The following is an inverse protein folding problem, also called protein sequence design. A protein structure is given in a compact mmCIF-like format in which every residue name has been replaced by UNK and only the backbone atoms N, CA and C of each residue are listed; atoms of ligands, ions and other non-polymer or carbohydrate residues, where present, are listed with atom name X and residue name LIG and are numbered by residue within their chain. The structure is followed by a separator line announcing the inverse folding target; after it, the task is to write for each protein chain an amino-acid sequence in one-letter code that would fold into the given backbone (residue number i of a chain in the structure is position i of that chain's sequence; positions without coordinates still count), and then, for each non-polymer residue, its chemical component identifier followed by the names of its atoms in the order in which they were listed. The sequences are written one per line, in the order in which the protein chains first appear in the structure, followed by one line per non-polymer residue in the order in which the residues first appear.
data_IF_025069316339
#
_entry.id   IF_025069316339
#
_cell.length_a   1.000
_cell.length_b   1.000
_cell.length_c   1.000
_cell.angle_alpha   90.00
_cell.angle_beta   90.00
_cell.angle_gamma   90.00
#
_symmetry.space_group_name_H-M   'P 1'
#
loop_
_entity.id
_entity.type
_entity.pdbx_description
1 polymer ?
#
# COMPACT_ATOMS: atom_id res chain seq x y z
N UNK A 1 0.36 1.50 -16.41
CA UNK A 1 1.47 0.89 -16.12
C UNK A 1 1.66 0.00 -15.44
N UNK A 2 1.38 -1.01 -15.91
CA UNK A 2 1.78 -2.14 -15.14
C UNK A 2 2.76 -2.84 -13.90
N UNK A 3 2.45 -2.90 -12.70
CA UNK A 3 3.35 -3.26 -11.91
C UNK A 3 4.12 -4.74 -12.34
N UNK A 4 4.13 -5.21 -13.35
CA UNK A 4 4.68 -6.18 -13.92
C UNK A 4 5.37 -6.87 -12.58
N UNK A 5 5.68 -8.10 -12.46
CA UNK A 5 6.09 -9.47 -11.66
C UNK A 5 5.01 -9.70 -10.50
N UNK A 6 4.01 -8.90 -10.33
CA UNK A 6 2.90 -9.12 -9.41
C UNK A 6 1.33 -8.43 -10.06
N UNK A 7 1.51 -8.84 -11.29
CA UNK A 7 0.25 -7.86 -12.01
C UNK A 7 -0.84 -9.45 -12.22
N UNK A 8 -2.11 -9.20 -12.59
CA UNK A 8 -2.81 -10.04 -12.92
C UNK A 8 -2.21 -10.97 -13.57
N UNK A 9 -1.58 -10.73 -15.09
CA UNK A 9 -1.24 -11.12 -15.95
C UNK A 9 0.22 -12.71 -15.50
N UNK A 10 0.54 -12.00 -13.96
CA UNK A 10 1.61 -12.83 -13.38
C UNK A 10 1.28 -14.24 -12.78
N UNK A 11 -0.25 -13.88 -12.47
CA UNK A 11 -0.52 -14.83 -11.42
C UNK A 11 -0.56 -16.30 -12.01
N UNK A 12 -1.10 -16.75 -13.27
CA UNK A 12 -0.34 -18.10 -13.29
C UNK A 12 1.13 -18.69 -13.65
N UNK A 13 1.92 -17.94 -13.72
CA UNK A 13 3.26 -18.21 -13.64
C UNK A 13 3.65 -18.20 -12.46
N UNK A 14 3.41 -17.60 -11.17
CA UNK A 14 3.27 -16.96 -9.65
C UNK A 14 2.80 -18.78 -9.08
N UNK A 15 2.06 -18.85 -9.66
CA UNK A 15 1.60 -19.96 -9.05
C UNK A 15 1.54 -21.40 -9.21
N UNK A 16 2.42 -21.46 -11.03
CA UNK A 16 3.36 -22.75 -11.46
C UNK A 16 4.48 -22.69 -10.39
N UNK A 17 5.06 -21.37 -10.34
CA UNK A 17 6.36 -21.21 -9.70
C UNK A 17 6.59 -21.78 -7.86
N UNK A 18 5.67 -21.39 -7.32
CA UNK A 18 5.00 -21.72 -6.13
C UNK A 18 4.63 -23.60 -6.49
N UNK A 19 3.86 -24.23 -7.01
CA UNK A 19 3.35 -25.21 -7.14
C UNK A 19 4.77 -26.88 -7.50
N UNK A 20 5.76 -25.73 -7.50
CA UNK A 20 6.62 -26.34 -8.20
C UNK A 20 7.89 -26.85 -7.19
N UNK A 21 7.50 -25.98 -5.76
CA UNK A 21 8.19 -26.35 -5.14
C UNK A 21 9.74 -25.73 -5.04
N UNK A 22 10.23 -25.05 -6.13
CA UNK A 22 11.44 -24.73 -6.39
C UNK A 22 11.79 -23.24 -6.40
N UNK A 23 12.03 -22.21 -5.41
CA UNK A 23 12.11 -20.86 -5.11
C UNK A 23 13.03 -20.44 -6.05
N UNK A 24 13.44 -20.77 -6.97
CA UNK A 24 14.22 -20.35 -8.13
C UNK A 24 13.64 -19.79 -9.27
N UNK A 25 12.48 -20.68 -9.45
CA UNK A 25 11.52 -20.57 -10.66
C UNK A 25 11.01 -19.12 -10.12
N UNK A 26 10.68 -18.45 -8.85
CA UNK A 26 10.56 -17.51 -8.62
C UNK A 26 10.95 -15.85 -9.16
N UNK A 27 12.61 -16.20 -9.31
CA UNK A 27 13.27 -15.17 -9.73
C UNK A 27 12.79 -14.19 -10.88
N UNK A 28 12.51 -14.98 -11.90
CA UNK A 28 11.69 -13.87 -12.76
C UNK A 28 10.38 -12.57 -12.35
N UNK A 29 10.13 -13.37 -11.37
CA UNK A 29 9.21 -12.36 -10.75
C UNK A 29 10.07 -10.89 -10.43
N UNK A 30 10.98 -11.27 -9.09
CA UNK A 30 11.24 -10.31 -8.59
C UNK A 30 12.09 -9.30 -9.95
N UNK A 31 12.67 -9.95 -11.23
CA UNK A 31 13.11 -9.17 -12.27
C UNK A 31 12.41 -8.40 -12.93
N UNK A 32 10.95 -8.65 -13.15
CA UNK A 32 9.73 -8.43 -13.44
C UNK A 32 9.37 -6.79 -12.64
N UNK A 33 9.43 -6.89 -11.62
CA UNK A 33 8.90 -6.13 -10.50
C UNK A 33 9.86 -4.90 -10.98
N UNK A 34 11.30 -5.20 -11.21
CA UNK A 34 12.04 -4.25 -11.23
C UNK A 34 11.92 -3.24 -12.07
N UNK A 35 11.49 -4.10 -13.37
CA UNK A 35 11.00 -3.38 -14.91
C UNK A 35 9.33 -2.70 -14.54
N UNK A 36 8.32 -3.55 -13.81
CA UNK A 36 7.40 -2.54 -13.28
C UNK A 36 7.98 -1.08 -12.63
N UNK A 37 9.16 -1.06 -11.99
CA UNK A 37 9.08 0.12 -11.47
C UNK A 37 9.59 1.27 -12.45
N UNK A 38 10.68 0.64 -13.27
CA UNK A 38 11.12 1.78 -14.15
C UNK A 38 10.13 2.21 -15.08
N UNK A 39 9.34 1.00 -15.70
CA UNK A 39 8.39 1.63 -16.41
C UNK A 39 7.35 2.64 -15.65
N UNK A 40 7.16 2.85 -14.53
CA UNK A 40 6.37 3.62 -13.94
C UNK A 40 7.50 5.13 -14.20
N UNK A 41 8.49 4.77 -13.63
CA UNK A 41 9.63 6.21 -13.43
C UNK A 41 9.51 6.75 -15.27
N UNK A 42 9.65 5.39 -16.56
CA UNK A 42 9.72 6.30 -17.38
C UNK A 42 8.37 7.00 -17.99
N UNK A 43 7.11 6.22 -17.74
CA UNK A 43 6.18 6.82 -17.98
C UNK A 43 5.69 7.94 -17.46
N UNK A 44 6.15 8.61 -16.42
CA UNK A 44 5.90 10.10 -16.06
C UNK A 44 6.92 10.64 -16.51
N UNK A 45 8.25 10.36 -17.24
CA UNK A 45 9.49 10.93 -17.94
C UNK A 45 8.22 11.32 -19.34
N UNK A 46 7.80 10.31 -20.30
CA UNK A 46 7.15 10.29 -21.33
C UNK A 46 6.48 11.39 -21.49
N UNK A 47 5.33 11.39 -20.11
CA UNK A 47 4.10 12.12 -19.91
C UNK A 47 4.36 13.53 -19.98
N UNK A 48 5.87 14.32 -18.77
CA UNK A 48 6.05 15.38 -18.77
C UNK A 48 6.73 15.67 -19.69
N UNK A 49 7.76 14.97 -20.70
CA UNK A 49 8.68 15.61 -21.63
C UNK A 49 8.36 15.70 -22.85
N UNK A 50 7.36 14.73 -23.01
CA UNK A 50 7.07 14.02 -24.82
C UNK A 50 5.30 14.52 -25.11
N UNK A 51 4.83 13.32 -24.40
CA UNK A 51 3.35 14.16 -24.13
C UNK A 51 2.61 14.84 -24.19
N UNK A 52 2.95 16.07 -23.02
CA UNK A 52 2.98 17.60 -22.87
C UNK A 52 3.12 18.48 -23.90
N UNK A 53 4.23 18.14 -24.68
CA UNK A 53 4.24 18.84 -26.20
C UNK A 53 3.15 18.07 -27.46
N UNK A 54 2.75 17.32 -27.05
CA UNK A 54 1.82 16.55 -28.01
C UNK A 54 1.10 18.11 -28.93
N UNK A 55 0.70 18.23 -30.07
CA UNK A 55 -0.84 18.93 -30.49
C UNK A 55 -1.78 18.59 -29.54
N UNK A 56 -1.88 17.34 -29.67
CA UNK A 56 -3.66 16.57 -29.84
C UNK A 56 -3.77 16.71 -27.60
N UNK A 57 -2.84 16.03 -27.45
CA UNK A 57 -2.43 15.72 -25.59
C UNK A 57 -2.36 16.67 -24.76
N UNK A 58 -1.38 17.86 -25.28
CA UNK A 58 -0.61 18.28 -24.12
C UNK A 58 -1.55 19.70 -24.18
N UNK A 59 -2.48 19.90 -24.40
CA UNK A 59 -3.59 20.42 -23.82
C UNK A 59 -3.93 20.59 -22.67
N UNK A 60 -4.18 19.08 -22.86
CA UNK A 60 -4.31 18.59 -21.47
C UNK A 60 -3.31 17.99 -20.55
N UNK A 61 -2.85 18.33 -20.32
CA UNK A 61 -1.51 18.27 -18.95
C UNK A 61 -1.07 19.12 -18.86
N UNK A 62 -0.54 19.41 -17.53
CA UNK A 62 0.14 20.40 -16.70
C UNK A 62 1.58 19.68 -16.83
N UNK A 63 2.73 19.81 -16.92
CA UNK A 63 4.16 19.47 -16.88
C UNK A 63 4.42 19.78 -15.80
N UNK A 64 4.04 20.73 -15.25
CA UNK A 64 4.46 21.16 -13.92
C UNK A 64 4.14 20.61 -12.81
N UNK A 65 2.94 20.42 -12.93
CA UNK A 65 2.27 19.39 -11.88
C UNK A 65 2.29 18.12 -11.67
N UNK A 66 3.31 17.24 -10.71
CA UNK A 66 3.91 15.93 -10.78
C UNK A 66 3.66 15.12 -9.75
N UNK A 67 3.05 14.25 -9.93
CA UNK A 67 1.91 13.84 -8.52
C UNK A 67 2.46 12.09 -8.81
N UNK A 68 2.46 11.25 -7.29
CA UNK A 68 2.29 9.94 -7.45
C UNK A 68 1.04 9.76 -6.75
N UNK A 69 0.25 8.48 -7.11
CA UNK A 69 -0.69 8.40 -6.66
C UNK A 69 -1.10 6.95 -6.86
N UNK A 70 -1.02 6.34 -6.02
CA UNK A 70 -1.38 4.51 -5.84
C UNK A 70 -2.41 3.93 -4.61
N UNK A 71 -3.07 3.06 -5.07
CA UNK A 71 -4.11 2.25 -4.04
C UNK A 71 -3.73 0.59 -4.13
N UNK A 72 -3.84 0.08 -3.09
CA UNK A 72 -3.66 -1.07 -3.11
C UNK A 72 -2.05 -1.72 -3.23
N UNK A 73 -1.76 -2.51 -4.70
CA UNK A 73 -0.56 -2.49 -5.28
C UNK A 73 0.31 -1.32 -5.39
N UNK A 74 -0.34 -0.93 -5.92
CA UNK A 74 0.11 0.83 -6.26
C UNK A 74 0.41 1.35 -5.02
N UNK A 75 -0.50 1.50 -4.12
CA UNK A 75 -0.12 1.96 -2.54
C UNK A 75 1.09 1.67 -1.75
N UNK A 76 1.51 0.37 -2.38
CA UNK A 76 2.68 -0.94 -1.70
C UNK A 76 3.75 -0.24 -2.68
N UNK A 77 3.97 -0.67 -3.98
CA UNK A 77 4.84 -0.64 -5.02
C UNK A 77 5.29 1.19 -5.10
N UNK A 78 4.33 1.99 -4.57
CA UNK A 78 4.19 3.47 -4.78
C UNK A 78 5.44 4.27 -3.18
N UNK A 79 5.47 3.42 -2.38
CA UNK A 79 6.80 3.43 -1.31
C UNK A 79 8.39 3.16 -1.84
N UNK A 80 8.38 2.33 -3.10
CA UNK A 80 9.72 2.18 -3.84
C UNK A 80 9.91 3.13 -4.94
N UNK A 81 8.37 3.58 -5.71
CA UNK A 81 8.73 4.67 -6.65
C UNK A 81 8.45 5.51 -6.21
N UNK A 82 7.93 6.33 -5.04
CA UNK A 82 8.53 7.36 -4.39
C UNK A 82 9.84 7.75 -3.43
N UNK A 83 10.70 6.33 -3.30
CA UNK A 83 12.28 6.37 -2.72
C UNK A 83 13.06 6.25 -4.07
N UNK A 84 12.52 6.14 -5.52
CA UNK A 84 12.99 6.29 -6.24
C UNK A 84 13.41 7.61 -7.34
N UNK A 85 11.74 7.93 -7.30
CA UNK A 85 11.87 8.87 -8.17
C UNK A 85 12.98 9.97 -7.87
N UNK A 86 13.04 10.76 -9.06
CA UNK A 86 13.86 12.36 -9.11
C UNK A 86 12.47 13.53 -10.05
N UNK A 87 11.46 13.43 -10.38
CA UNK A 87 10.32 13.72 -11.34
C UNK A 87 9.22 14.05 -10.36
N UNK A 88 9.16 13.80 -9.23
CA UNK A 88 7.82 13.04 -8.66
C UNK A 88 8.38 14.04 -6.95
N UNK A 89 7.72 15.06 -6.21
CA UNK A 89 8.23 15.09 -4.89
C UNK A 89 6.96 14.74 -3.54
N UNK A 90 5.92 14.84 -4.09
CA UNK A 90 4.96 14.30 -3.44
C UNK A 90 3.80 13.17 -3.97
N UNK A 91 3.69 12.13 -3.22
CA UNK A 91 2.65 11.09 -2.90
C UNK A 91 1.83 10.59 -2.22
N UNK A 92 0.86 9.97 -2.76
CA UNK A 92 -0.65 9.25 -2.29
C UNK A 92 -0.38 7.90 -2.09
N UNK A 93 -0.67 7.13 -0.96
CA UNK A 93 -0.37 5.97 -0.87
C UNK A 93 -1.61 5.39 -0.45
N UNK A 94 -2.49 4.82 -0.95
CA UNK A 94 -3.70 4.43 -0.50
C UNK A 94 -3.81 2.86 -0.54
N UNK A 95 -4.38 2.77 0.90
CA UNK A 95 -4.54 1.14 1.49
C UNK A 95 -3.35 0.38 1.11
N UNK A 96 -2.24 1.11 1.89
CA UNK A 96 -0.65 0.51 2.02
C UNK A 96 -0.44 -0.31 2.68
N UNK A 97 1.08 -1.05 2.67
CA UNK A 97 1.38 -1.88 3.64
C UNK A 97 3.20 -1.95 3.26
N UNK A 98 3.74 -2.81 4.44
CA UNK A 98 5.04 -3.38 4.25
C UNK A 98 5.38 -4.14 5.70
N UNK A 99 6.41 -5.58 5.35
CA UNK A 99 6.81 -5.83 4.24
C UNK A 99 5.23 -7.26 3.40
N UNK A 100 5.84 -8.33 2.80
CA UNK A 100 5.26 -8.80 2.11
C UNK A 100 5.03 -10.15 2.99
N UNK A 101 6.11 -10.45 3.79
CA UNK A 101 6.17 -11.35 4.76
C UNK A 101 4.85 -11.35 5.81
N UNK A 102 4.88 -10.08 6.26
CA UNK A 102 4.01 -9.95 7.03
C UNK A 102 2.27 -9.91 6.69
N UNK A 103 2.32 -9.28 5.20
CA UNK A 103 0.84 -9.15 4.47
C UNK A 103 0.18 -10.12 3.71
N UNK A 104 1.10 -10.79 3.39
CA UNK A 104 0.73 -12.19 2.60
C UNK A 104 -0.27 -13.18 3.51
N UNK A 105 0.31 -13.36 4.49
CA UNK A 105 -0.99 -14.33 5.01
C UNK A 105 -2.11 -14.05 5.81
N UNK A 106 -2.04 -12.47 5.84
CA UNK A 106 -3.15 -11.35 6.14
C UNK A 106 -4.13 -11.19 5.09
N UNK A 107 -4.01 -11.45 3.68
CA UNK A 107 -4.58 -10.60 3.24
C UNK A 107 -5.13 -12.05 2.07
N UNK A 108 -6.73 -11.54 1.66
CA UNK A 108 -7.92 -12.57 1.00
C UNK A 108 -7.40 -12.82 -0.34
N UNK A 109 -6.62 -11.52 -1.19
CA UNK A 109 -5.88 -12.32 -2.23
C UNK A 109 -4.91 -13.03 -2.59
N UNK A 110 -4.46 -13.46 -1.51
CA UNK A 110 -3.10 -14.48 -1.41
C UNK A 110 -3.33 -15.58 -0.86
N UNK A 111 -5.15 -15.78 -0.72
CA UNK A 111 -5.40 -17.38 0.03
C UNK A 111 -5.40 -18.56 -1.11
N UNK A 112 -5.61 -17.88 -2.61
CA UNK A 112 -5.55 -19.38 -3.64
C UNK A 112 -3.95 -19.30 -3.77
N UNK A 113 -3.09 -18.55 -3.56
CA UNK A 113 -1.60 -19.08 -3.84
C UNK A 113 -0.93 -19.51 -2.75
N UNK A 114 -1.84 -19.29 -1.63
CA UNK A 114 -1.42 -20.02 -0.43
C UNK A 114 -1.78 -21.89 -0.08
N UNK A 115 -3.42 -22.00 -1.15
CA UNK A 115 -4.05 -23.08 -1.62
C UNK A 115 -2.79 -23.71 -2.56
N UNK A 116 -2.40 -23.32 -3.52
CA UNK A 116 -1.18 -24.09 -4.56
C UNK A 116 0.22 -23.89 -4.12
N UNK A 117 0.87 -23.21 -3.55
CA UNK A 117 1.71 -23.28 -2.24
C UNK A 117 1.87 -24.73 -1.18
N UNK A 118 0.30 -24.71 -0.81
CA UNK A 118 0.30 -26.10 0.42
C UNK A 118 0.42 -27.20 -0.28
N UNK A 119 0.76 -27.81 -2.20
CA UNK A 119 0.47 -28.34 -2.62
C UNK A 119 2.41 -29.42 -2.53
N UNK A 120 3.19 -28.23 -2.39
CA UNK A 120 4.71 -28.37 -2.34
C UNK A 120 5.24 -28.01 -0.99
N UNK A 121 4.26 -27.61 -0.28
CA UNK A 121 5.03 -27.42 1.27
C UNK A 121 3.56 -27.62 1.98
N UNK A 122 3.35 -28.39 2.65
CA UNK A 122 2.21 -28.39 3.15
C UNK A 122 2.28 -28.14 4.19
N UNK A 123 3.22 -28.10 5.28
CA UNK A 123 3.33 -27.83 6.87
C UNK A 123 3.83 -26.32 7.05
N UNK A 124 2.78 -25.45 7.75
CA UNK A 124 2.65 -24.02 7.55
C UNK A 124 4.09 -23.56 8.14
N UNK A 125 4.86 -24.19 9.11
CA UNK A 125 6.00 -24.08 9.37
C UNK A 125 7.09 -23.64 8.01
N UNK A 126 6.80 -24.50 7.05
CA UNK A 126 7.69 -24.62 6.06
C UNK A 126 7.39 -23.52 5.23
N UNK A 127 6.23 -23.32 5.14
CA UNK A 127 5.36 -21.88 4.37
C UNK A 127 5.95 -20.52 4.88
N UNK A 128 6.18 -20.41 6.38
CA UNK A 128 6.76 -19.35 7.26
C UNK A 128 8.08 -19.12 6.61
N UNK A 129 9.09 -20.19 6.60
CA UNK A 129 10.31 -19.88 6.24
C UNK A 129 10.46 -19.85 5.16
N UNK A 130 9.65 -20.31 4.03
CA UNK A 130 9.82 -19.79 2.36
C UNK A 130 9.47 -18.32 2.34
N UNK A 131 8.50 -18.16 2.72
CA UNK A 131 7.78 -16.62 2.67
C UNK A 131 9.67 -15.74 3.41
N UNK A 132 9.80 -16.16 4.53
CA UNK A 132 11.61 -15.08 4.97
C UNK A 132 12.80 -15.52 4.24
N UNK A 133 12.47 -16.71 3.37
CA UNK A 133 13.63 -16.65 2.29
C UNK A 133 13.36 -15.82 1.48
N UNK A 134 11.99 -15.80 0.69
CA UNK A 134 11.29 -14.91 -0.23
C UNK A 134 11.65 -13.41 0.13
N UNK A 135 11.57 -12.87 0.81
CA UNK A 135 11.17 -11.20 1.71
C UNK A 135 12.77 -10.92 1.51
N UNK A 136 13.97 -11.56 1.50
CA UNK A 136 15.28 -11.33 1.26
C UNK A 136 15.50 -10.89 -0.18
N UNK A 137 14.72 -11.57 -0.88
CA UNK A 137 14.75 -11.17 -2.47
C UNK A 137 13.82 -10.14 -2.70
N UNK A 138 12.74 -9.85 -2.35
CA UNK A 138 11.66 -8.75 -2.41
C UNK A 138 12.13 -7.89 -1.52
N UNK A 139 12.65 -7.44 -0.65
CA UNK A 139 13.23 -6.46 -0.49
C UNK A 139 13.93 -5.69 -1.20
N UNK A 140 14.91 -5.96 -2.38
CA UNK A 140 15.59 -5.33 -3.17
C UNK A 140 14.50 -4.84 -4.16
N UNK A 141 12.63 -5.18 -4.31
CA UNK A 141 11.73 -4.39 -5.51
C UNK A 141 10.48 -3.81 -4.51
N UNK A 142 10.50 -4.12 -3.06
CA UNK A 142 9.12 -3.81 -2.44
C UNK A 142 9.56 -2.92 -1.77
N UNK A 143 8.56 -1.88 -0.93
CA UNK A 143 8.74 -1.17 -0.12
C UNK A 143 9.81 -1.65 1.56
N UNK A 144 9.62 -2.46 1.60
CA UNK A 144 10.64 -2.88 2.98
C UNK A 144 12.30 -2.13 2.88
N UNK A 145 12.54 -2.67 1.72
CA UNK A 145 13.97 -2.33 1.48
C UNK A 145 14.03 -0.25 0.83
N UNK A 146 12.95 0.36 0.93
CA UNK A 146 12.92 1.77 0.15
C UNK A 146 12.15 2.58 1.05
N UNK A 147 11.37 1.82 1.52
CA UNK A 147 10.43 3.18 2.69
C UNK A 147 11.05 4.26 3.79
N UNK A 148 11.92 3.59 3.93
CA UNK A 148 13.36 4.55 4.84
C UNK A 148 13.73 5.60 4.35
N UNK A 149 14.09 5.52 3.22
CA UNK A 149 14.94 6.63 2.21
C UNK A 149 13.68 7.28 1.45
N UNK A 150 12.20 7.56 1.54
CA UNK A 150 11.31 8.55 1.17
C UNK A 150 11.68 9.84 1.50
N UNK A 151 11.85 10.15 2.60
CA UNK A 151 12.05 11.79 3.55
C UNK A 151 13.16 12.10 4.14
N UNK A 152 13.18 11.40 5.09
CA UNK A 152 14.54 11.85 6.38
C UNK A 152 16.33 11.47 5.50
N UNK A 153 15.98 10.02 4.59
CA UNK A 153 17.55 9.45 4.36
C UNK A 153 17.56 9.52 2.89
N UNK A 154 17.14 10.55 2.18
CA UNK A 154 16.74 10.07 0.66
C UNK A 154 18.00 9.47 -0.01
N UNK A 155 18.09 8.55 -0.69
CA UNK A 155 18.74 8.10 -2.14
C UNK A 155 19.98 8.33 -2.78
N UNK A 156 21.06 8.56 -2.74
CA UNK A 156 22.02 9.42 -3.76
C UNK A 156 21.36 9.83 -4.93
N UNK A 157 21.13 11.17 -5.52
CA UNK A 157 20.85 11.80 -6.63
C UNK A 157 19.12 11.81 -6.16
N UNK A 158 18.15 11.25 -5.49
CA UNK A 158 17.14 11.49 -5.38
C UNK A 158 16.89 12.92 -4.64
N UNK A 159 15.54 13.61 -4.87
CA UNK A 159 15.23 14.72 -4.10
C UNK A 159 14.37 13.90 -2.51
N UNK A 160 14.03 14.70 -1.09
CA UNK A 160 13.28 14.41 -0.41
C UNK A 160 11.78 14.44 -1.01
N UNK A 161 11.98 13.75 -0.70
CA UNK A 161 9.84 13.25 -1.07
C UNK A 161 8.99 13.34 0.61
N UNK A 162 7.82 13.62 0.17
CA UNK A 162 6.66 13.41 0.79
C UNK A 162 5.93 12.98 0.52
N UNK A 163 4.90 11.68 1.70
CA UNK A 163 3.52 10.53 1.05
C UNK A 163 2.10 10.96 1.99
N UNK A 164 1.40 10.97 1.86
CA UNK A 164 0.16 11.21 2.43
C UNK A 164 -0.30 9.56 2.24
N UNK A 165 0.17 8.93 3.53
CA UNK A 165 -0.73 7.71 3.59
C UNK A 165 -1.94 6.97 4.40
N UNK A 166 -2.26 6.65 3.55
CA UNK A 166 -4.03 6.46 4.02
C UNK A 166 -4.63 4.52 4.08
N UNK A 167 -5.23 4.32 5.32
CA UNK A 167 -5.68 3.08 5.48
C UNK A 167 -6.81 2.69 6.29
N UNK A 168 -7.30 1.73 5.54
CA UNK A 168 -9.09 1.94 6.05
C UNK A 168 -9.03 0.55 7.16
N UNK A 169 -9.38 0.73 8.27
CA UNK A 169 -9.47 -0.04 9.71
C UNK A 169 -10.05 -1.27 8.99
N UNK A 170 -9.00 -2.80 9.42
CA UNK A 170 -9.92 -3.78 9.13
C UNK A 170 -9.89 -4.32 7.73
N UNK A 171 -8.83 -3.70 6.71
CA UNK A 171 -9.09 -4.01 5.11
C UNK A 171 -8.28 -5.59 5.35
N UNK A 172 -9.15 -6.09 3.97
CA UNK A 172 -8.82 -7.85 4.35
C UNK A 172 -8.11 -8.09 3.69
N UNK A 173 -7.68 -7.05 2.57
CA UNK A 173 -6.29 -7.16 1.59
C UNK A 173 -4.94 -6.56 2.13
N UNK A 174 -5.12 -5.42 2.54
CA UNK A 174 -3.68 -5.53 3.52
C UNK A 174 -3.80 -4.64 4.54
N UNK A 175 -3.46 -5.41 6.10
CA UNK A 175 -3.31 -5.56 7.23
C UNK A 175 -2.89 -3.97 7.62
N UNK A 176 -3.78 -3.65 8.36
CA UNK A 176 -3.30 -2.21 9.24
C UNK A 176 -1.90 -1.91 10.22
N UNK A 177 -1.22 -3.31 10.13
CA UNK A 177 0.02 -3.30 10.67
C UNK A 177 0.72 -3.19 9.64
N UNK A 178 0.83 -3.98 8.70
CA UNK A 178 1.44 -3.17 7.26
C UNK A 178 1.83 -2.05 6.94
N UNK A 179 0.53 -1.12 7.10
CA UNK A 179 0.65 0.18 7.12
C UNK A 179 1.28 0.64 8.19
N UNK A 180 1.17 0.54 9.47
CA UNK A 180 2.32 0.85 10.87
C UNK A 180 3.44 1.00 10.18
N UNK A 181 4.06 -0.28 9.95
CA UNK A 181 5.71 -0.48 9.39
C UNK A 181 5.94 0.27 8.44
N UNK A 182 5.17 0.57 7.89
CA UNK A 182 5.39 1.09 6.58
C UNK A 182 5.43 2.68 6.90
N UNK A 183 4.44 3.80 7.71
CA UNK A 183 4.35 4.83 7.79
C UNK A 183 5.24 5.47 8.98
N UNK A 184 5.93 4.42 10.54
CA UNK A 184 6.92 4.38 10.99
C UNK A 184 8.40 4.01 10.21
N UNK A 185 8.39 3.47 9.18
CA UNK A 185 9.94 3.65 8.41
C UNK A 185 9.69 4.48 7.56
N UNK A 186 9.05 5.41 7.01
CA UNK A 186 9.06 6.71 6.60
C UNK A 186 9.27 7.39 7.59
N UNK A 187 8.99 7.59 8.90
CA UNK A 187 8.95 8.21 9.84
C UNK A 187 7.67 9.65 9.71
N UNK A 188 6.62 9.36 8.78
CA UNK A 188 5.44 9.87 9.41
C UNK A 188 4.91 10.43 10.00
N UNK A 189 4.39 11.46 10.37
CA UNK A 189 2.95 12.01 11.72
C UNK A 189 1.59 11.17 11.51
N UNK A 190 1.36 10.74 12.66
CA UNK A 190 0.48 10.69 12.65
C UNK A 190 -1.37 11.80 12.31
N UNK A 191 -1.59 12.05 11.17
CA UNK A 191 -2.65 12.79 11.26
C UNK A 191 -4.06 12.84 12.31
N UNK A 192 -4.17 13.21 13.02
CA UNK A 192 -5.01 13.00 13.55
C UNK A 192 -6.71 12.74 13.33
N UNK A 193 -7.29 11.82 13.06
CA UNK A 193 -8.74 11.68 12.67
C UNK A 193 -10.08 11.46 13.23
N UNK A 194 -9.75 11.61 14.91
CA UNK A 194 -11.17 11.54 15.27
C UNK A 194 -10.90 9.57 15.97
N UNK A 195 -9.96 9.09 15.59
CA UNK A 195 -9.65 7.48 15.63
C UNK A 195 -8.50 7.54 17.06
N UNK A 196 -8.63 6.45 17.72
CA UNK A 196 -7.32 5.65 18.44
C UNK A 196 -6.13 6.29 17.74
N UNK A 197 -4.80 6.46 18.74
CA UNK A 197 -3.70 6.67 18.29
C UNK A 197 -2.90 5.64 17.59
N UNK A 198 -1.63 5.89 16.65
CA UNK A 198 -1.69 4.47 16.37
C UNK A 198 0.16 4.78 16.92
N UNK A 199 0.35 3.30 17.57
CA UNK A 199 1.63 2.96 18.35
C UNK A 199 2.90 3.83 17.58
N UNK A 200 3.55 4.50 18.13
CA UNK A 200 5.26 4.74 17.87
C UNK A 200 5.22 6.07 16.23
N UNK A 201 3.76 6.46 16.10
CA UNK A 201 3.64 7.64 15.58
C UNK A 201 3.01 8.45 16.41
N UNK A 202 3.99 9.90 16.22
CA UNK A 202 3.95 11.45 16.75
C UNK A 202 2.39 11.86 16.17
N UNK A 203 1.39 12.25 16.68
CA UNK A 203 0.47 12.89 16.40
C UNK A 203 0.04 13.95 16.50
N UNK A 204 -0.37 14.51 15.14
CA UNK A 204 -0.61 16.22 14.52
C UNK A 204 -1.98 16.79 14.11
N UNK A 205 -2.40 17.80 14.58
CA UNK A 205 -4.10 17.70 14.45
C UNK A 205 -4.18 18.27 12.55
N UNK A 206 -3.19 18.99 12.05
CA UNK A 206 -3.04 19.75 10.89
C UNK A 206 -3.91 20.91 10.75
N UNK A 207 -3.69 21.70 9.80
CA UNK A 207 -2.21 21.23 8.45
C UNK A 207 -1.49 21.34 9.18
N UNK A 208 -0.40 20.47 8.45
CA UNK A 208 1.12 20.25 8.82
C UNK A 208 1.96 19.81 7.45
N UNK A 209 3.05 20.11 7.43
CA UNK A 209 3.90 19.69 5.99
C UNK A 209 4.54 18.37 6.55
N UNK A 210 5.22 17.27 5.61
CA UNK A 210 5.62 16.28 5.70
C UNK A 210 4.94 15.44 5.54
N UNK A 211 5.41 13.73 5.55
CA UNK A 211 4.79 12.70 5.38
C UNK A 211 3.97 12.53 6.73
N UNK A 212 2.75 11.83 6.08
CA UNK A 212 1.70 11.89 6.66
C UNK A 212 0.59 10.34 7.15
N UNK A 213 0.43 9.82 8.28
CA UNK A 213 -0.46 8.54 8.35
C UNK A 213 -2.13 8.83 8.96
N UNK A 214 -2.75 8.41 7.87
CA UNK A 214 -4.17 8.32 8.70
C UNK A 214 -5.45 7.14 8.39
N UNK A 215 -6.10 7.30 9.52
CA UNK A 215 -7.10 5.77 9.46
C UNK A 215 -8.29 6.18 8.68
N UNK A 216 -9.11 5.61 8.32
CA UNK A 216 -10.35 5.85 8.09
C UNK A 216 -10.74 4.82 8.91
N UNK A 217 -12.03 4.86 9.73
CA UNK A 217 -12.70 3.54 10.01
C UNK A 217 -13.83 3.29 9.53
N UNK A 218 -14.29 2.00 9.13
CA UNK A 218 -15.79 1.70 8.60
C UNK A 218 -16.90 0.69 9.63
N UNK A 219 -16.25 0.92 10.88
CA UNK A 219 -17.07 0.45 11.85
C UNK A 219 -17.14 -1.45 11.68
N UNK A 220 -16.09 -1.79 11.07
CA UNK A 220 -16.28 -3.32 11.90
C UNK A 220 -15.11 -3.89 12.76
N UNK A 221 -15.47 -5.23 13.54
CA UNK A 221 -14.76 -5.70 14.64
C UNK A 221 -13.04 -5.82 14.52
N UNK A 222 -12.61 -5.87 15.84
CA UNK A 222 -11.47 -5.87 15.94
C UNK A 222 -10.98 -6.82 15.14
N UNK A 223 -9.30 -6.43 14.55
CA UNK A 223 -8.90 -7.09 13.53
C UNK A 223 -8.49 -8.39 14.12
N UNK A 224 -8.29 -9.89 13.61
CA UNK A 224 -7.64 -10.80 13.87
C UNK A 224 -6.61 -10.43 14.40
N UNK A 225 -5.49 -11.29 15.80
CA UNK A 225 -4.33 -11.22 16.60
C UNK A 225 -3.49 -12.02 15.60
N UNK A 226 -4.28 -13.31 15.39
CA UNK A 226 -3.51 -14.01 14.38
C UNK A 226 -3.06 -14.23 13.54
N UNK A 227 -2.11 -15.21 12.32
CA UNK A 227 -1.69 -15.12 11.13
C UNK A 227 -2.90 -15.45 10.11
N UNK A 228 -3.41 -14.82 10.02
CA UNK A 228 -4.84 -15.16 8.88
C UNK A 228 -5.84 -14.11 8.36
N UNK A 229 -5.98 -14.23 7.28
CA UNK A 229 -6.71 -13.23 6.39
C UNK A 229 -7.96 -12.71 7.55
N UNK A 230 -8.12 -10.95 7.29
CA UNK A 230 -9.43 -10.48 8.20
C UNK A 230 -10.63 -10.50 7.24
N UNK A 231 -11.32 -11.30 7.50
CA UNK A 231 -12.51 -11.28 6.82
C UNK A 231 -14.01 -10.71 7.02
N UNK A 232 -13.77 -10.10 8.37
CA UNK A 232 -14.95 -9.97 8.90
C UNK A 232 -15.95 -8.75 8.12
N UNK A 233 -17.47 -8.79 8.01
CA UNK A 233 -17.97 -7.72 7.07
C UNK A 233 -17.90 -7.85 5.94
N UNK A 234 -18.18 -6.70 5.31
CA UNK A 234 -17.67 -5.91 4.18
C UNK A 234 -16.22 -5.69 4.13
N UNK A 235 -15.52 -6.25 3.29
CA UNK A 235 -13.94 -5.51 3.23
C UNK A 235 -14.14 -3.78 2.61
N UNK A 236 -13.35 -3.25 3.46
CA UNK A 236 -13.25 -1.28 3.62
C UNK A 236 -12.41 -1.29 2.51
N UNK A 237 -11.38 -2.18 1.55
CA UNK A 237 -10.05 -1.62 1.11
C UNK A 237 -10.31 -0.53 0.01
N UNK A 238 -11.90 -0.99 -0.69
CA UNK A 238 -12.01 0.13 -1.76
C UNK A 238 -12.82 1.30 -1.32
N UNK A 239 -13.46 1.38 -0.35
CA UNK A 239 -14.13 2.29 -0.06
C UNK A 239 -13.63 3.84 0.29
N UNK A 240 -12.89 4.03 0.68
CA UNK A 240 -12.00 5.00 0.87
C UNK A 240 -11.66 5.89 -0.03
N UNK A 241 -11.62 5.73 -1.45
CA UNK A 241 -11.91 6.19 -2.67
C UNK A 241 -13.09 7.12 -3.26
N UNK A 242 -13.85 6.39 -2.63
CA UNK A 242 -15.37 7.19 -2.97
C UNK A 242 -15.80 7.95 -1.64
N UNK A 243 -15.13 8.72 -0.56
CA UNK A 243 -15.14 9.32 0.00
C UNK A 243 -14.99 11.21 -0.70
N UNK A 244 -15.78 12.02 -0.26
CA UNK A 244 -15.52 13.08 -0.80
C UNK A 244 -14.32 13.77 -0.16
N UNK A 245 -13.89 13.37 1.14
CA UNK A 245 -13.10 14.33 2.37
C UNK A 245 -12.01 13.67 1.98
N UNK A 246 -11.87 12.46 1.73
CA UNK A 246 -10.60 11.78 1.12
C UNK A 246 -9.60 12.42 -0.12
N UNK A 247 -11.27 12.71 -1.05
CA UNK A 247 -10.48 13.45 -2.19
C UNK A 247 -9.88 14.63 -2.08
N UNK A 248 -10.67 15.28 -1.26
CA UNK A 248 -9.99 16.75 -0.58
C UNK A 248 -8.88 16.67 0.05
N UNK A 249 -8.63 15.29 0.70
CA UNK A 249 -7.67 15.13 1.77
C UNK A 249 -6.13 14.85 0.85
N UNK A 250 -6.41 14.36 -0.06
CA UNK A 250 -5.31 13.71 -1.69
C UNK A 250 -5.02 14.87 -1.99
N UNK A 251 -5.79 15.52 -2.80
CA UNK A 251 -5.68 17.55 -3.95
C UNK A 251 -5.03 17.86 -2.91
N UNK A 252 -5.62 18.27 -1.44
CA UNK A 252 -4.54 19.52 -0.88
C UNK A 252 -3.53 18.68 -0.68
N UNK A 253 -2.99 17.71 -0.45
CA UNK A 253 -1.47 17.23 0.25
C UNK A 253 -0.78 17.28 -1.20
N UNK A 254 -1.36 16.46 -2.07
CA UNK A 254 -0.82 16.77 -3.82
C UNK A 254 -0.62 17.95 -3.89
N UNK A 255 -1.15 19.12 -4.41
CA UNK A 255 -1.04 20.27 -4.43
C UNK A 255 -0.14 21.08 -3.62
N UNK A 256 -0.65 21.14 -2.17
CA UNK A 256 0.45 22.05 -1.12
C UNK A 256 1.22 20.89 -0.57
N UNK A 257 1.51 19.66 -0.40
CA UNK A 257 2.44 19.25 0.52
C UNK A 257 2.02 19.06 2.20
N UNK A 258 0.87 20.14 2.51
CA UNK A 258 0.04 19.74 3.89
C UNK A 258 -0.61 18.86 3.68
N UNK A 259 -0.53 18.19 4.79
CA UNK A 259 -1.55 16.83 5.41
C UNK A 259 -2.72 17.72 6.35
N UNK A 260 -4.17 17.67 6.16
CA UNK A 260 -5.34 18.26 6.69
C UNK A 260 -6.38 16.74 7.14
N UNK A 261 -7.17 17.44 8.17
CA UNK A 261 -7.96 16.24 8.27
C UNK A 261 -9.46 16.71 7.72
N UNK A 262 -10.14 16.52 6.51
CA UNK A 262 -11.82 16.75 6.22
C UNK A 262 -12.59 15.75 6.63
N UNK A 263 -12.68 15.38 7.37
CA UNK A 263 -13.66 14.42 7.95
C UNK A 263 -14.62 15.66 8.98
N UNK A 264 -15.87 14.85 8.43
CA UNK A 264 -16.91 15.67 9.07
C UNK A 264 -16.66 15.51 10.78
N UNK A 265 -17.10 16.74 11.69
CA UNK A 265 -16.51 16.37 12.64
C UNK A 265 -15.24 16.43 13.59
N UNK A 266 -14.34 16.44 12.63
CA UNK A 266 -12.99 15.95 12.71
C UNK A 266 -12.43 14.45 13.00
N UNK A 267 -13.58 13.61 12.58
CA UNK A 267 -14.10 11.96 12.89
C UNK A 267 -14.35 11.03 11.33
N UNK A 268 -12.64 10.52 11.09
CA UNK A 268 -13.08 9.53 9.76
C UNK A 268 -13.54 8.14 10.28
N UNK A 269 -14.85 8.21 10.25
CA UNK A 269 -15.60 7.16 11.12
C UNK A 269 -16.55 6.51 9.82
N UNK A 270 -16.83 5.82 9.46
CA UNK A 270 -18.51 5.57 8.47
C UNK A 270 -18.70 3.78 9.13
N UNK A 271 -19.45 3.91 9.92
CA UNK A 271 -20.26 2.65 10.31
C UNK A 271 -21.03 2.73 9.20
N UNK A 272 -21.49 2.78 9.00
CA UNK A 272 -23.12 2.84 7.99
C UNK A 272 -22.77 2.32 6.56
N UNK A 273 -21.20 2.28 6.45
CA UNK A 273 -20.56 1.09 5.11
C UNK A 273 -20.12 -0.06 5.95
N UNK A 274 -19.83 0.04 6.97
CA UNK A 274 -19.42 -1.32 7.42
C UNK A 274 -19.85 -2.91 6.80
N UNK A 275 -21.12 -3.03 6.34
CA UNK A 275 -21.50 -4.11 5.67
C UNK A 275 -21.37 -5.24 6.63
N UNK A 276 -21.30 -4.74 8.03
CA UNK A 276 -21.22 -6.40 8.73
C UNK A 276 -22.96 -6.23 9.00
N UNK A 277 -23.84 -7.52 9.62
CA UNK A 277 -24.84 -8.27 10.16
C UNK A 277 -24.79 -8.32 11.77
N UNK A 278 -25.67 -7.53 11.86
CA UNK A 278 -25.56 -7.41 13.10
C UNK A 278 -26.64 -8.62 14.29
N UNK A 279 -26.66 -9.67 13.63
CA UNK A 279 -27.49 -10.79 13.53
C UNK A 279 -26.73 -11.80 13.65
N UNK A 280 -25.62 -12.11 13.01
CA UNK A 280 -24.76 -12.63 12.77
C UNK A 280 -23.53 -12.15 13.42
N UNK A 281 -22.64 -12.14 14.41
CA UNK A 281 -21.10 -11.89 14.32
C UNK A 281 -20.40 -12.61 14.19
N UNK A 282 -19.16 -12.42 13.14
CA UNK A 282 -18.07 -13.17 12.76
C UNK A 282 -17.72 -13.54 13.97
N UNK A 283 -17.35 -15.01 13.56
CA UNK A 283 -16.44 -15.58 14.54
C UNK A 283 -14.75 -15.28 14.51
N UNK A 284 -14.14 -14.97 15.43
CA UNK A 284 -12.63 -14.96 15.54
C UNK A 284 -11.96 -16.24 15.44
N UNK A 285 -11.34 -16.64 14.14
CA UNK A 285 -10.99 -18.07 14.08
C UNK A 285 -9.69 -17.65 14.48
N UNK A 286 -9.16 -16.66 15.23
CA UNK A 286 -7.75 -17.21 16.45
C UNK A 286 -8.38 -17.52 17.78
N UNK A 287 -9.46 -17.48 18.14
CA UNK A 287 -9.70 -18.28 19.39
C UNK A 287 -10.13 -19.83 19.29
N UNK A 288 -9.85 -20.37 18.59
CA UNK A 288 -10.01 -21.57 18.30
C UNK A 288 -8.43 -22.38 17.95
#
# INVERSE_FOLDING_TARGET
VDLIGMSEDDSSFIIEGLSSGKLENLAPMFERMHQGTLNNLMAMRMVMNGLSKDATLGKYLDPSERYYHGISQGGIFGGVYMALTTDVQRGVLGVMGQPYGLLLNRSVDFAPFFVFMGFSFPDARDQQMLLDLVQMVWDRTEPDGYSKYIENDPLPGTPSHTVLMRAAVGDHQVTNLGAHVMARAVGAKHLTSGLNDVWGLDAAAGPFEGSAFVEYDFGLPPMWLCDKPFDACGDPHGKLRDLPEADQQMDQFLRTGTAQNFCAGGKCSHPELSGCDPQKPPANPCEQ
#
